data_IF_882849396539
#
_entry.id   IF_882849396539
#
_cell.length_a   1.000
_cell.length_b   1.000
_cell.length_c   1.000
_cell.angle_alpha   90.00
_cell.angle_beta   90.00
_cell.angle_gamma   90.00
#
_symmetry.space_group_name_H-M   'P 1'
#
loop_
_entity.id
_entity.type
_entity.pdbx_description
1 polymer ?
#
# COMPACT_ATOMS: atom_id res chain seq x y z
N UNK A 1 -3.97 23.73 9.63
CA UNK A 1 -4.80 22.41 9.86
C UNK A 1 -4.50 20.66 9.08
N UNK A 2 -3.55 20.30 9.86
CA UNK A 2 -2.93 19.04 9.66
C UNK A 2 -3.94 17.88 9.23
N UNK A 3 -4.92 18.03 8.43
CA UNK A 3 -6.25 17.17 8.02
C UNK A 3 -5.80 16.31 6.90
N UNK A 4 -6.22 15.17 6.93
CA UNK A 4 -6.25 14.36 5.23
C UNK A 4 -7.22 14.98 4.90
N UNK A 5 -7.03 15.23 3.74
CA UNK A 5 -7.76 15.74 2.80
C UNK A 5 -7.82 14.80 1.54
N UNK A 6 -9.16 14.27 1.39
CA UNK A 6 -9.58 13.61 0.45
C UNK A 6 -9.60 14.07 -1.56
N UNK A 7 -8.67 13.18 -2.14
CA UNK A 7 -8.99 13.66 -3.53
C UNK A 7 -9.53 12.54 -4.61
N UNK A 8 -9.38 12.30 -5.90
CA UNK A 8 -9.60 11.11 -6.72
C UNK A 8 -9.49 9.72 -6.36
N UNK A 9 -10.68 9.09 -6.39
CA UNK A 9 -10.58 7.26 -6.53
C UNK A 9 -9.72 7.26 -7.71
N UNK A 10 -8.20 6.10 -7.17
CA UNK A 10 -7.61 5.65 -7.98
C UNK A 10 -7.50 4.33 -7.92
N UNK A 11 -8.49 3.38 -7.03
CA UNK A 11 -8.64 1.92 -6.84
C UNK A 11 -9.75 1.73 -6.13
N UNK A 12 -10.58 0.88 -6.83
CA UNK A 12 -11.61 0.10 -5.64
C UNK A 12 -10.83 -1.51 -5.86
N UNK A 13 -11.43 -2.41 -4.88
CA UNK A 13 -11.49 -3.98 -5.18
C UNK A 13 -11.86 -4.01 -4.06
N UNK A 14 -12.09 -5.75 -3.56
CA UNK A 14 -12.75 -6.64 -2.47
C UNK A 14 -12.63 -5.88 -1.10
N UNK A 15 -11.61 -5.29 -0.96
CA UNK A 15 -11.37 -4.96 0.93
C UNK A 15 -11.34 -3.38 0.54
N UNK A 16 -11.58 -2.62 -0.39
CA UNK A 16 -11.62 -1.13 -0.18
C UNK A 16 -11.50 -0.01 -1.06
N UNK A 17 -11.46 0.77 -1.10
CA UNK A 17 -11.33 2.07 -2.21
C UNK A 17 -10.38 2.83 -1.66
N UNK A 18 -9.14 2.94 -2.83
CA UNK A 18 -7.97 3.65 -2.49
C UNK A 18 -8.18 5.44 -3.17
N UNK A 19 -8.02 6.26 -2.54
CA UNK A 19 -8.07 7.86 -2.97
C UNK A 19 -6.77 8.62 -2.65
N UNK A 20 -6.35 9.09 -4.12
CA UNK A 20 -5.42 10.14 -3.97
C UNK A 20 -5.68 10.77 -2.80
N UNK A 21 -5.09 11.27 -1.69
CA UNK A 21 -5.21 11.97 -0.33
C UNK A 21 -3.90 13.66 -0.39
N UNK A 22 -4.04 14.26 0.25
CA UNK A 22 -3.06 15.04 1.08
C UNK A 22 -3.34 15.18 2.43
N UNK A 23 -1.63 14.97 3.07
CA UNK A 23 -1.47 14.98 4.02
C UNK A 23 -0.72 16.11 4.48
N UNK A 24 -0.63 17.02 5.33
CA UNK A 24 0.29 18.20 5.21
C UNK A 24 1.29 18.46 4.35
N UNK A 25 0.50 18.80 3.24
CA UNK A 25 0.85 19.40 2.05
C UNK A 25 1.66 18.22 1.30
N UNK A 26 1.75 17.15 1.92
CA UNK A 26 2.35 15.62 0.48
C UNK A 26 1.00 15.01 0.25
N UNK A 27 1.63 14.45 -0.79
CA UNK A 27 0.38 13.80 -1.26
C UNK A 27 0.82 12.26 -1.15
N UNK A 28 -0.32 11.17 -0.69
CA UNK A 28 -0.77 10.37 0.12
C UNK A 28 -1.55 9.33 -0.74
N UNK A 29 -1.26 7.76 -0.64
CA UNK A 29 -2.69 7.23 -0.95
C UNK A 29 -3.24 6.52 0.27
N UNK A 30 -4.46 6.81 0.06
CA UNK A 30 -5.62 6.55 1.62
C UNK A 30 -6.40 5.76 1.23
N UNK A 31 -6.35 4.57 1.27
CA UNK A 31 -7.26 3.03 1.23
C UNK A 31 -8.38 2.75 2.36
N UNK A 32 -9.15 3.40 2.49
CA UNK A 32 -10.46 3.33 3.12
C UNK A 32 -10.87 1.69 3.07
N UNK A 33 -11.01 0.99 3.97
CA UNK A 33 -11.70 -0.19 4.13
C UNK A 33 -13.04 -0.26 4.31
N UNK A 34 -13.87 -1.11 3.65
CA UNK A 34 -15.73 -1.47 3.63
C UNK A 34 -15.57 -1.68 5.52
N UNK A 35 -16.76 -1.25 5.54
CA UNK A 35 -17.52 -1.76 6.75
C UNK A 35 -16.66 -0.42 8.00
N UNK A 36 -16.06 0.19 7.91
CA UNK A 36 -15.46 0.96 8.72
C UNK A 36 -16.64 2.02 9.86
N UNK A 37 -17.98 2.45 8.47
CA UNK A 37 -18.91 2.98 9.27
C UNK A 37 -19.63 2.23 9.88
N UNK A 38 -19.80 1.33 10.09
CA UNK A 38 -20.92 0.38 10.61
C UNK A 38 -20.31 0.19 12.08
N UNK A 39 -19.05 0.39 12.82
CA UNK A 39 -18.31 0.25 13.76
C UNK A 39 -17.87 -1.04 14.20
N UNK A 40 -18.33 -1.99 13.08
CA UNK A 40 -17.51 -3.40 13.22
C UNK A 40 -15.83 -3.67 13.16
N UNK A 41 -15.02 -4.45 13.81
CA UNK A 41 -14.27 -4.29 13.65
C UNK A 41 -13.39 -4.90 12.42
N UNK A 42 -12.83 -4.73 11.82
CA UNK A 42 -12.39 -4.70 9.94
C UNK A 42 -10.96 -5.58 10.29
N UNK A 43 -11.33 -6.85 10.18
CA UNK A 43 -9.83 -7.99 10.06
C UNK A 43 -9.26 -7.25 9.28
N UNK A 44 -9.65 -7.43 8.23
CA UNK A 44 -8.87 -7.41 6.72
C UNK A 44 -7.75 -5.86 7.18
N UNK A 45 -8.31 -4.49 7.74
CA UNK A 45 -7.62 -3.33 7.73
C UNK A 45 -6.53 -3.53 9.18
N UNK A 46 -6.83 -4.60 10.18
CA UNK A 46 -5.66 -4.93 10.90
C UNK A 46 -5.04 -5.74 10.49
N UNK A 47 -5.48 -6.19 9.83
CA UNK A 47 -3.89 -7.51 9.16
C UNK A 47 -2.98 -6.66 8.25
N UNK A 48 -3.90 -6.01 7.63
CA UNK A 48 -2.86 -5.17 6.67
C UNK A 48 -1.75 -4.07 7.62
N UNK A 49 -2.68 -3.35 8.32
CA UNK A 49 -2.03 -2.50 9.02
C UNK A 49 -0.69 -3.30 9.75
N UNK A 50 -0.89 -4.30 10.83
CA UNK A 50 -0.25 -4.78 11.28
C UNK A 50 0.97 -5.40 10.25
N UNK A 51 1.33 -5.77 8.79
CA UNK A 51 2.04 -6.10 8.59
C UNK A 51 3.04 -4.72 7.95
N UNK A 52 2.02 -3.71 7.48
CA UNK A 52 2.46 -2.71 7.30
C UNK A 52 3.59 -2.14 8.46
N UNK A 53 3.25 -2.01 9.19
CA UNK A 53 3.89 -1.67 10.37
C UNK A 53 5.21 -1.81 10.85
N UNK A 54 5.09 -3.43 10.29
CA UNK A 54 6.94 -4.37 10.11
C UNK A 54 7.71 -3.50 9.08
N UNK A 55 7.14 -3.12 8.08
CA UNK A 55 7.67 -3.06 6.78
C UNK A 55 8.64 -1.34 6.65
N UNK A 56 9.89 -1.87 6.42
CA UNK A 56 10.93 -0.10 6.39
C UNK A 56 11.37 -0.53 4.93
N UNK A 57 11.26 -0.92 3.83
CA UNK A 57 11.84 -0.90 2.37
C UNK A 57 12.04 0.15 0.99
N UNK A 58 13.06 0.39 0.65
CA UNK A 58 12.97 1.45 -0.54
C UNK A 58 11.82 0.93 -1.63
N UNK A 59 11.64 -0.56 -1.72
CA UNK A 59 11.03 -1.00 -2.93
C UNK A 59 9.49 -1.31 -2.40
N UNK A 60 8.79 -0.88 -0.98
CA UNK A 60 7.78 -1.19 -0.26
C UNK A 60 7.40 -0.15 -0.35
N UNK A 61 6.11 0.44 -0.20
CA UNK A 61 4.97 1.58 -0.07
C UNK A 61 5.21 1.66 1.49
N UNK A 62 5.78 3.05 1.59
CA UNK A 62 5.75 3.30 3.26
C UNK A 62 4.70 3.84 3.81
N UNK A 63 4.19 3.14 4.67
CA UNK A 63 2.84 3.65 5.89
C UNK A 63 3.49 4.68 6.42
N UNK A 64 2.55 5.61 6.56
CA UNK A 64 2.90 7.35 6.96
C UNK A 64 1.43 7.27 7.85
N UNK A 65 0.62 6.65 8.12
CA UNK A 65 -0.35 7.05 8.93
C UNK A 65 -1.63 6.08 8.75
N UNK A 66 -2.27 6.02 9.68
CA UNK A 66 -3.49 5.40 9.85
C UNK A 66 -4.58 6.00 10.51
N UNK A 67 -6.15 5.85 10.55
CA UNK A 67 -6.76 6.31 10.94
C UNK A 67 -8.22 5.57 10.94
N UNK A 68 -8.62 5.17 12.62
CA UNK A 68 -9.68 4.03 13.00
C UNK A 68 -11.56 4.88 12.65
N UNK A 69 -11.08 6.14 12.58
CA UNK A 69 -12.26 7.05 12.56
C UNK A 69 -12.46 8.04 11.89
N UNK A 70 -13.38 8.30 11.18
CA UNK A 70 -14.61 7.69 10.92
C UNK A 70 -14.99 6.42 10.31
N UNK A 71 -13.53 6.44 9.55
CA UNK A 71 -13.79 4.87 8.93
C UNK A 71 -11.54 4.18 8.90
N UNK A 72 -11.98 3.41 8.92
CA UNK A 72 -10.67 2.29 9.04
C UNK A 72 -9.74 3.15 7.40
N UNK A 73 -8.98 3.74 7.60
CA UNK A 73 -7.94 4.01 6.58
C UNK A 73 -6.54 3.51 6.52
N UNK A 74 -5.72 2.96 5.69
CA UNK A 74 -4.34 3.11 5.65
C UNK A 74 -4.05 4.19 4.88
N UNK A 75 -3.05 4.75 5.11
CA UNK A 75 -2.03 6.17 5.13
C UNK A 75 -1.20 5.62 4.00
N UNK A 76 -0.60 5.61 3.17
CA UNK A 76 0.60 5.31 2.52
C UNK A 76 1.50 6.60 1.68
N UNK A 77 2.40 6.42 1.19
CA UNK A 77 3.49 7.45 -0.21
C UNK A 77 2.63 7.11 -1.01
N UNK A 78 2.20 8.71 -1.83
CA UNK A 78 1.64 8.34 -3.35
C UNK A 78 2.76 8.25 -4.30
N UNK A 79 1.97 7.47 -5.10
CA UNK A 79 3.25 6.88 -6.32
C UNK A 79 2.85 7.93 -7.53
N UNK A 80 2.67 8.85 -8.53
CA UNK A 80 2.17 9.08 -9.47
C UNK A 80 2.69 9.34 -10.83
N UNK A 81 3.65 7.55 -10.62
CA UNK A 81 3.72 6.81 -12.06
C UNK A 81 2.44 6.02 -12.19
N UNK A 82 1.49 5.64 -11.20
CA UNK A 82 0.65 4.83 -11.51
C UNK A 82 1.06 3.35 -11.27
N UNK A 83 0.60 2.01 -11.64
CA UNK A 83 0.79 0.76 -11.73
C UNK A 83 1.54 0.30 -12.91
N UNK A 84 2.68 -0.56 -12.76
CA UNK A 84 3.01 -1.58 -13.93
C UNK A 84 1.87 -1.94 -15.01
N UNK A 85 1.27 -2.33 -14.85
CA UNK A 85 0.07 -2.66 -14.87
C UNK A 85 -0.81 -1.48 -16.34
N UNK A 86 -0.66 -0.20 -15.90
CA UNK A 86 -1.00 0.86 -16.01
C UNK A 86 -0.02 1.51 -17.67
N UNK A 87 1.29 0.93 -17.11
CA UNK A 87 2.31 0.88 -17.77
C UNK A 87 2.51 0.31 -18.75
N UNK A 88 1.89 -1.28 -18.65
CA UNK A 88 1.78 -2.47 -19.35
C UNK A 88 0.68 -2.04 -20.38
N UNK A 89 -0.17 -2.01 -20.02
CA UNK A 89 -1.83 -2.29 -20.70
C UNK A 89 -2.01 -0.73 -20.89
N UNK A 90 -1.55 -0.02 -20.81
CA UNK A 90 -2.08 1.53 -20.74
C UNK A 90 -2.10 1.90 -22.36
N UNK A 91 -3.13 3.13 -22.96
CA UNK A 91 -3.64 3.59 -24.47
C UNK A 91 -1.53 4.00 -25.10
N UNK A 92 -0.79 4.12 -24.51
CA UNK A 92 0.36 4.67 -24.86
C UNK A 92 1.27 3.43 -24.20
N UNK A 93 1.60 2.22 -24.36
CA UNK A 93 2.96 1.56 -24.10
C UNK A 93 4.06 2.23 -24.43
N UNK A 94 5.52 2.41 -23.30
CA UNK A 94 6.12 3.83 -24.14
C UNK A 94 6.84 3.34 -25.16
N UNK A 95 6.65 3.87 -26.29
CA UNK A 95 7.62 3.37 -27.71
C UNK A 95 9.33 3.17 -27.61
N UNK A 96 9.54 3.21 -26.32
CA UNK A 96 11.02 2.74 -26.22
C UNK A 96 11.12 2.30 -25.31
N UNK A 97 10.51 1.32 -24.36
CA UNK A 97 10.86 -0.01 -23.70
C UNK A 97 12.42 -0.41 -24.04
N UNK A 98 13.55 0.14 -23.17
CA UNK A 98 14.81 -0.38 -23.36
C UNK A 98 14.99 -1.71 -22.07
N UNK A 99 15.49 -2.26 -22.73
CA UNK A 99 15.66 -4.00 -22.34
C UNK A 99 16.29 -3.80 -20.57
N UNK A 100 16.81 -2.38 -20.45
CA UNK A 100 18.15 -1.98 -19.42
C UNK A 100 16.64 -1.57 -18.32
N UNK A 101 15.51 -1.50 -18.87
CA UNK A 101 14.51 -0.49 -18.09
C UNK A 101 13.42 -1.84 -17.64
N UNK A 102 13.59 -2.74 -18.27
CA UNK A 102 12.46 -4.11 -17.75
C UNK A 102 13.24 -4.88 -16.90
N UNK A 103 14.49 -4.69 -17.04
CA UNK A 103 15.91 -5.55 -15.65
C UNK A 103 15.74 -4.85 -15.00
N UNK A 104 15.94 -3.50 -14.17
CA UNK A 104 15.70 -2.83 -13.70
C UNK A 104 14.14 -2.54 -12.34
N UNK A 105 13.30 -2.84 -13.39
CA UNK A 105 12.01 -2.71 -12.85
C UNK A 105 12.07 -4.00 -11.77
N UNK A 106 12.66 -5.21 -12.98
CA UNK A 106 12.13 -6.64 -11.96
C UNK A 106 13.05 -6.72 -11.10
N UNK A 107 14.49 -6.01 -11.45
CA UNK A 107 15.53 -6.26 -10.10
C UNK A 107 14.80 -5.90 -8.62
N UNK A 108 13.64 -4.69 -8.99
CA UNK A 108 13.47 -3.88 -7.58
C UNK A 108 12.11 -5.06 -7.09
N UNK A 109 11.99 -5.08 -8.13
CA UNK A 109 10.55 -6.20 -7.34
C UNK A 109 11.43 -7.29 -6.68
N UNK A 110 12.41 -8.06 -6.75
CA UNK A 110 13.12 -8.44 -6.59
C UNK A 110 13.37 -8.49 -5.39
N UNK A 111 14.14 -7.11 -5.24
CA UNK A 111 14.87 -6.67 -3.38
C UNK A 111 13.43 -6.93 -2.43
N UNK A 112 12.63 -5.91 -3.33
CA UNK A 112 11.36 -6.07 -2.29
C UNK A 112 10.78 -7.10 -1.62
N UNK A 113 10.68 -8.53 -2.55
CA UNK A 113 10.40 -9.56 -2.17
C UNK A 113 11.23 -10.42 -1.25
N UNK A 114 12.52 -10.39 -1.97
CA UNK A 114 14.27 -10.86 -0.67
C UNK A 114 13.57 -10.24 0.68
N UNK A 115 13.38 -8.78 0.92
CA UNK A 115 12.95 -8.43 1.94
C UNK A 115 11.95 -8.89 2.66
N UNK A 116 10.81 -9.00 1.65
CA UNK A 116 9.95 -9.85 2.46
C UNK A 116 9.89 -11.01 3.21
N UNK A 117 10.52 -11.87 1.92
CA UNK A 117 10.88 -13.06 2.71
C UNK A 117 11.93 -13.50 3.52
N UNK A 118 12.77 -12.32 3.75
CA UNK A 118 13.43 -12.51 5.00
C UNK A 118 12.95 -11.89 6.35
N UNK A 119 11.57 -11.20 6.23
CA UNK A 119 11.07 -11.06 7.66
C UNK A 119 9.66 -12.37 8.01
N UNK A 120 9.56 -13.31 6.97
CA UNK A 120 8.74 -13.81 7.01
C UNK A 120 7.49 -13.48 6.74
N UNK A 121 7.84 -12.92 5.99
CA UNK A 121 6.16 -12.17 5.19
C UNK A 121 5.65 -12.85 3.93
N UNK A 122 5.12 -13.88 3.88
CA UNK A 122 4.47 -13.67 1.97
C UNK A 122 3.30 -12.79 1.89
N UNK A 123 3.52 -12.46 0.40
CA UNK A 123 2.93 -11.13 0.10
C UNK A 123 1.37 -11.35 -0.50
N UNK A 124 1.39 -13.01 -1.32
CA UNK A 124 0.11 -13.53 -1.61
C UNK A 124 -0.72 -13.04 -2.76
N UNK A 125 -0.35 -11.64 -3.33
CA UNK A 125 -1.36 -11.11 -3.83
C UNK A 125 0.17 -10.09 -5.36
N UNK A 126 1.24 -10.60 -5.57
CA UNK A 126 2.04 -10.36 -6.20
C UNK A 126 1.52 -10.46 -7.60
N UNK A 127 1.15 -8.81 -8.04
CA UNK A 127 0.75 -8.72 -9.87
C UNK A 127 1.28 -7.21 -10.29
N UNK A 128 1.40 -7.26 -11.39
CA UNK A 128 1.56 -5.92 -11.83
C UNK A 128 0.63 -4.57 -11.30
N UNK A 129 -0.28 -4.75 -11.29
CA UNK A 129 -1.37 -3.88 -10.13
C UNK A 129 -0.82 -3.23 -9.15
N UNK A 130 -0.19 -4.16 -8.47
CA UNK A 130 0.50 -4.08 -7.15
C UNK A 130 1.81 -3.65 -6.86
N UNK A 131 2.35 -3.42 -7.97
CA UNK A 131 3.76 -2.89 -8.24
C UNK A 131 3.75 -1.28 -8.75
N UNK A 132 4.05 -0.53 -7.64
CA UNK A 132 3.63 0.92 -8.31
C UNK A 132 5.23 1.50 -8.85
N UNK A 133 4.70 2.46 -9.78
CA UNK A 133 5.92 3.78 -10.10
C UNK A 133 6.24 5.22 -10.00
N UNK A 134 7.56 5.53 -9.90
CA UNK A 134 7.44 7.14 -10.07
C UNK A 134 8.74 7.48 -11.21
N UNK A 135 9.14 5.67 -11.23
CA UNK A 135 9.96 5.76 -12.79
C UNK A 135 10.58 4.69 -12.83
N UNK A 136 11.71 4.31 -13.81
CA UNK A 136 12.34 2.63 -13.78
C UNK A 136 13.06 2.27 -12.64
N UNK A 137 13.69 3.31 -11.92
CA UNK A 137 14.60 3.30 -10.44
C UNK A 137 13.79 3.66 -9.69
N UNK A 138 12.18 3.72 -9.29
CA UNK A 138 11.62 4.13 -8.01
C UNK A 138 10.05 3.04 -8.43
N UNK A 139 10.82 1.74 -7.58
CA UNK A 139 9.37 0.95 -7.79
C UNK A 139 9.05 0.35 -6.29
N UNK A 140 7.87 0.32 -5.99
CA UNK A 140 7.64 -0.10 -5.01
C UNK A 140 6.47 -0.88 -4.83
N UNK A 141 6.69 -2.44 -4.23
CA UNK A 141 5.04 -2.99 -3.64
C UNK A 141 3.89 -2.16 -3.31
N UNK A 142 3.15 -2.62 -3.20
CA UNK A 142 1.92 -1.93 -2.46
C UNK A 142 0.99 -3.10 -1.96
N UNK A 143 -0.64 -2.90 -1.36
CA UNK A 143 -1.36 -3.56 -1.21
C UNK A 143 -1.25 -5.25 -0.68
N UNK A 144 -1.04 -5.19 0.63
CA UNK A 144 -0.50 -6.10 1.25
C UNK A 144 -1.93 -6.58 2.64
N UNK A 145 -3.15 -6.60 1.79
CA UNK A 145 -4.24 -7.12 2.02
C UNK A 145 -4.30 -8.77 2.49
N UNK A 146 -3.65 -9.36 1.93
CA UNK A 146 -3.35 -10.89 1.54
C UNK A 146 -2.65 -11.42 2.00
N UNK A 147 -1.11 -10.44 2.53
CA UNK A 147 -0.06 -10.86 3.07
C UNK A 147 -0.42 -11.71 4.11
N UNK A 148 0.26 -12.69 4.59
CA UNK A 148 0.47 -13.16 5.83
C UNK A 148 2.04 -13.10 6.46
N UNK A 149 2.20 -13.64 7.75
CA UNK A 149 3.19 -13.50 8.65
C UNK A 149 3.57 -15.07 8.78
N UNK A 150 4.44 -15.77 8.38
CA UNK A 150 4.84 -17.19 8.95
C UNK A 150 5.02 -17.18 10.97
N UNK A 151 3.94 -18.14 11.10
CA UNK A 151 4.96 -18.57 12.58
C UNK A 151 3.88 -17.65 13.60
N UNK A 152 3.32 -16.25 13.36
CA UNK A 152 2.69 -15.76 14.03
C UNK A 152 1.04 -16.19 14.50
N UNK A 153 0.93 -16.80 15.65
CA UNK A 153 -0.65 -17.30 16.04
C UNK A 153 -1.52 -15.53 16.19
N UNK A 154 -2.72 -15.72 16.18
CA UNK A 154 -3.41 -14.10 15.60
C UNK A 154 -3.42 -13.36 16.82
N UNK A 155 -3.13 -12.17 16.90
CA UNK A 155 -2.64 -11.46 18.21
C UNK A 155 -4.43 -10.85 18.73
N UNK A 156 -4.29 -11.22 19.93
CA UNK A 156 -6.07 -10.50 20.53
C UNK A 156 -6.40 -9.29 20.34
N UNK A 157 -7.47 -8.97 19.67
CA UNK A 157 -7.76 -8.17 19.57
C UNK A 157 -8.71 -6.92 20.43
N UNK A 158 -7.97 -5.87 20.83
CA UNK A 158 -7.81 -4.91 21.81
C UNK A 158 -9.08 -3.74 20.97
N UNK A 159 -9.79 -3.30 22.16
CA UNK A 159 -10.55 -2.18 21.73
C UNK A 159 -10.05 -0.54 21.42
N UNK A 160 -9.53 -0.28 20.26
CA UNK A 160 -9.16 1.02 20.20
C UNK A 160 -10.05 1.82 20.26
N UNK A 161 -9.43 3.78 21.07
CA UNK A 161 -10.17 4.68 20.99
C UNK A 161 -10.06 5.36 19.67
N UNK A 162 -10.53 6.28 19.80
CA UNK A 162 -10.55 7.66 18.30
C UNK A 162 -8.94 7.78 18.36
N UNK A 163 -7.87 7.18 17.99
CA UNK A 163 -6.33 7.38 17.30
C UNK A 163 -6.46 7.75 16.11
N UNK A 164 -5.40 8.89 15.86
CA UNK A 164 -4.70 8.99 14.44
C UNK A 164 -3.28 8.64 15.04
N UNK A 165 -2.75 7.46 14.44
CA UNK A 165 -1.45 7.03 14.83
C UNK A 165 -0.61 8.18 14.03
N UNK A 166 0.61 8.50 14.05
CA UNK A 166 1.62 8.99 12.84
C UNK A 166 2.32 7.77 13.23
N UNK A 167 3.22 7.24 12.16
CA UNK A 167 4.66 6.20 12.74
C UNK A 167 5.85 7.70 12.33
N UNK A 168 6.65 7.42 13.44
CA UNK A 168 7.70 8.32 13.36
C UNK A 168 8.39 7.67 13.08
#
# INVERSE_FOLDING_TARGET
>A
DGELQFGSMVGEGGYGRVYKARWMHVDVAAKVFRGGETGKLSKDFYSELCVLCRLRHPNITLLTGFCFRPKYTIVTEYMHGGSLYDLLHGKRPPSDWNFSQVVSIAREICLAMVYLHANDIVHCDLKSSNVLLNGPHEVKLCDFGLAHLLGDEPAAQEQAGVTIGCVG
#
